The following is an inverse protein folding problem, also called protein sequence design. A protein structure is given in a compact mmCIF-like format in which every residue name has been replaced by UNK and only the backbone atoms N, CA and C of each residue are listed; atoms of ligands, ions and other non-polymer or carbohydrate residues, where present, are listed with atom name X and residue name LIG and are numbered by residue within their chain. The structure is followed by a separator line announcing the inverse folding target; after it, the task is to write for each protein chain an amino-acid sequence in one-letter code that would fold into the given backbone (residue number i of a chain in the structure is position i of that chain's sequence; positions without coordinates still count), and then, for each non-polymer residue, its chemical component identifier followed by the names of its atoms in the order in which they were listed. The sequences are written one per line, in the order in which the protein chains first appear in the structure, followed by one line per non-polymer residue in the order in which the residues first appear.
data_IF_932776131325
#
_entry.id   IF_932776131325
#
_cell.length_a   1.000
_cell.length_b   1.000
_cell.length_c   1.000
_cell.angle_alpha   90.00
_cell.angle_beta   90.00
_cell.angle_gamma   90.00
#
_symmetry.space_group_name_H-M   'P 1'
#
loop_
_entity.id
_entity.type
_entity.pdbx_description
1 polymer ?
#
# COMPACT_ATOMS: atom_id res chain seq x y z
N UNK A 1 -20.57 -0.39 9.76
CA UNK A 1 -19.83 -0.93 8.49
C UNK A 1 -20.72 -2.65 9.12
N UNK A 2 -20.24 -3.83 8.52
CA UNK A 2 -20.25 -5.14 9.23
C UNK A 2 -19.11 -5.31 8.87
N UNK A 3 -18.96 -6.14 10.77
CA UNK A 3 -17.77 -6.43 11.59
C UNK A 3 -16.69 -7.09 10.10
N UNK A 4 -17.19 -8.21 9.43
CA UNK A 4 -16.83 -8.70 8.22
C UNK A 4 -15.90 -8.16 7.37
N UNK A 5 -16.71 -6.86 6.79
CA UNK A 5 -16.08 -6.15 5.86
C UNK A 5 -14.76 -5.32 6.26
N UNK A 6 -14.74 -5.55 8.07
CA UNK A 6 -14.02 -4.43 8.06
C UNK A 6 -12.77 -5.20 8.97
N UNK A 7 -12.90 -6.76 9.33
CA UNK A 7 -11.84 -7.65 9.31
C UNK A 7 -10.64 -7.61 8.12
N UNK A 8 -11.72 -7.63 6.82
CA UNK A 8 -11.06 -7.92 5.93
C UNK A 8 -10.03 -7.00 5.14
N UNK A 9 -10.52 -5.36 5.59
CA UNK A 9 -10.07 -4.12 5.13
C UNK A 9 -8.48 -4.19 5.75
N UNK A 10 -8.89 -4.64 7.18
CA UNK A 10 -7.84 -4.56 8.43
C UNK A 10 -6.56 -5.71 7.79
N UNK A 11 -7.20 -6.58 7.43
CA UNK A 11 -6.34 -8.25 7.39
C UNK A 11 -5.77 -7.52 5.81
N UNK A 12 -5.92 -7.25 4.64
CA UNK A 12 -5.82 -6.91 3.40
C UNK A 12 -4.30 -5.25 4.17
N UNK A 13 -4.80 -4.85 4.98
CA UNK A 13 -3.28 -3.27 5.28
C UNK A 13 -2.14 -4.42 5.81
N UNK A 14 -2.26 -4.77 7.00
CA UNK A 14 -1.53 -6.31 7.72
C UNK A 14 -0.26 -7.21 6.91
N UNK A 15 -1.27 -7.66 5.44
CA UNK A 15 -0.72 -8.22 4.29
C UNK A 15 0.41 -7.15 3.60
N UNK A 16 -0.17 -6.23 3.35
CA UNK A 16 0.52 -5.20 2.58
C UNK A 16 1.35 -4.76 3.16
N UNK A 17 1.74 -4.74 4.35
CA UNK A 17 2.79 -3.60 5.40
C UNK A 17 3.67 -5.58 5.31
N UNK A 18 3.40 -6.32 6.04
CA UNK A 18 4.08 -7.16 5.62
C UNK A 18 5.25 -7.86 4.27
N UNK A 19 4.19 -7.51 3.01
CA UNK A 19 5.03 -7.73 1.77
C UNK A 19 6.12 -6.50 1.56
N UNK A 20 5.77 -5.35 1.45
CA UNK A 20 6.46 -4.11 2.20
C UNK A 20 7.74 -4.35 2.99
N UNK A 21 7.48 -4.54 4.13
CA UNK A 21 8.61 -5.40 5.01
C UNK A 21 9.99 -6.78 4.60
N UNK A 22 8.99 -7.60 3.93
CA UNK A 22 9.57 -8.72 2.70
C UNK A 22 10.56 -7.92 1.41
N UNK A 23 9.94 -6.55 1.54
CA UNK A 23 10.93 -6.35 0.10
C UNK A 23 12.01 -5.56 1.14
N UNK A 24 11.58 -4.75 1.75
CA UNK A 24 12.54 -4.55 2.55
C UNK A 24 13.97 -5.30 3.18
N UNK A 25 13.93 -6.28 3.60
CA UNK A 25 14.59 -7.42 3.75
C UNK A 25 15.38 -8.21 2.65
N UNK A 26 14.85 -8.01 1.61
CA UNK A 26 15.13 -8.70 0.38
C UNK A 26 16.13 -7.46 -0.22
N UNK A 27 16.12 -6.15 0.11
CA UNK A 27 16.70 -5.17 -0.19
C UNK A 27 17.86 -5.00 0.48
N UNK A 28 17.65 -5.32 1.92
CA UNK A 28 19.00 -5.18 2.53
C UNK A 28 20.09 -6.29 2.47
N UNK A 29 19.71 -7.99 1.99
CA UNK A 29 20.14 -9.01 1.85
C UNK A 29 20.82 -8.68 0.16
N UNK A 30 20.01 -7.94 -0.84
CA UNK A 30 21.07 -7.60 -1.95
C UNK A 30 22.19 -6.18 -2.03
N UNK A 31 22.31 -5.59 -0.49
CA UNK A 31 22.94 -4.55 -0.54
C UNK A 31 22.59 -3.30 -1.00
N UNK A 32 21.30 -3.19 -1.27
CA UNK A 32 20.25 -1.89 -1.99
C UNK A 32 20.13 -0.83 -0.67
N UNK A 33 20.73 0.36 -0.96
CA UNK A 33 20.64 1.17 0.20
C UNK A 33 19.07 1.84 0.36
N UNK A 34 18.06 1.24 -0.29
CA UNK A 34 16.78 1.25 -0.50
C UNK A 34 15.66 0.61 0.45
N UNK A 35 16.74 -0.24 1.48
CA UNK A 35 16.08 -0.75 2.42
C UNK A 35 15.86 -0.40 3.46
N UNK A 36 16.14 1.14 3.87
CA UNK A 36 15.83 1.84 4.74
C UNK A 36 14.69 2.31 4.61
N UNK A 37 14.20 2.88 3.01
CA UNK A 37 12.85 3.39 2.81
C UNK A 37 11.77 2.44 2.90
N UNK A 38 11.87 1.94 2.53
CA UNK A 38 10.77 0.43 2.57
C UNK A 38 10.45 -0.27 3.66
N UNK A 39 11.92 -0.38 4.92
CA UNK A 39 11.70 -0.67 6.25
C UNK A 39 11.00 0.72 6.79
N UNK A 40 11.17 1.46 6.95
CA UNK A 40 10.19 2.98 7.28
C UNK A 40 9.06 2.77 7.14
N UNK A 41 8.60 2.67 5.52
CA UNK A 41 7.25 2.56 4.99
C UNK A 41 6.36 1.50 5.94
N UNK A 42 7.24 0.14 5.60
CA UNK A 42 6.04 -1.06 5.87
C UNK A 42 6.12 -0.68 7.62
N UNK A 43 7.06 -0.49 8.33
CA UNK A 43 6.61 0.04 9.83
C UNK A 43 5.45 1.12 10.24
N UNK A 44 5.74 1.98 9.11
CA UNK A 44 4.31 3.25 9.41
C UNK A 44 3.61 2.37 8.37
N UNK A 45 3.31 1.67 8.03
CA UNK A 45 2.19 1.01 7.27
C UNK A 45 1.52 -0.22 8.24
N UNK A 46 2.59 -1.06 9.36
CA UNK A 46 2.10 -1.72 10.20
C UNK A 46 1.31 -0.80 11.32
N UNK A 47 2.13 0.06 12.05
CA UNK A 47 1.33 0.81 12.97
C UNK A 47 -0.23 1.18 12.00
N UNK A 48 -0.26 1.57 11.00
CA UNK A 48 -1.46 1.77 10.54
C UNK A 48 -2.86 1.50 10.41
N UNK A 49 -2.11 0.18 9.96
CA UNK A 49 -2.90 -0.88 10.11
C UNK A 49 -3.63 -1.56 11.54
N UNK A 50 -2.63 -1.73 12.45
CA UNK A 50 -3.12 -1.57 13.76
C UNK A 50 -3.98 -0.03 14.38
N UNK A 51 -3.92 0.72 14.17
CA UNK A 51 -4.69 1.92 14.27
C UNK A 51 -5.92 2.56 12.94
N UNK A 52 -6.19 1.61 12.08
CA UNK A 52 -6.79 1.64 10.40
C UNK A 52 -8.54 1.86 11.41
N UNK A 53 -8.50 0.97 12.86
CA UNK A 53 -10.38 1.25 13.06
C UNK A 53 -10.24 2.54 13.67
N UNK A 54 -9.40 2.88 14.72
CA UNK A 54 -9.43 4.32 15.27
C UNK A 54 -9.66 5.45 14.25
N UNK A 55 -8.26 5.78 13.48
CA UNK A 55 -8.44 6.39 11.88
C UNK A 55 -9.46 6.41 11.31
N UNK A 56 -10.37 5.37 10.89
CA UNK A 56 -11.32 5.19 10.24
C UNK A 56 -12.59 6.35 10.62
N UNK A 57 -12.52 5.91 11.86
CA UNK A 57 -13.67 7.06 12.67
C UNK A 57 -13.72 8.25 13.06
N UNK A 58 -12.36 8.74 12.56
CA UNK A 58 -11.84 9.98 12.95
C UNK A 58 -11.95 10.68 10.98
N UNK A 59 -11.05 10.20 10.51
CA UNK A 59 -10.92 10.56 8.96
C UNK A 59 -11.63 9.30 8.04
N UNK A 60 -12.59 10.02 7.44
CA UNK A 60 -13.02 9.39 6.49
C UNK A 60 -12.61 9.21 4.97
N UNK A 61 -11.90 9.98 4.65
CA UNK A 61 -11.05 10.13 3.33
C UNK A 61 -9.74 9.03 3.57
N UNK A 62 -9.13 8.42 5.17
CA UNK A 62 -8.24 7.60 5.61
C UNK A 62 -8.13 6.48 4.78
N UNK A 63 -9.16 5.98 4.04
CA UNK A 63 -9.29 4.49 2.86
C UNK A 63 -8.61 5.38 1.53
N UNK A 64 -8.94 6.53 1.24
CA UNK A 64 -8.08 7.01 0.05
C UNK A 64 -6.65 7.38 0.17
N UNK A 65 -6.24 7.52 1.22
CA UNK A 65 -5.31 7.95 1.48
C UNK A 65 -4.10 6.85 1.25
N UNK A 66 -4.73 5.97 2.49
CA UNK A 66 -4.01 4.59 2.10
C UNK A 66 -3.71 3.79 0.91
N UNK A 67 -4.39 3.67 0.30
CA UNK A 67 -4.91 3.36 -1.52
C UNK A 67 -4.20 3.97 -2.09
N UNK A 68 -3.94 5.50 -1.45
CA UNK A 68 -2.62 6.21 -2.42
C UNK A 68 -1.38 5.97 -2.11
N UNK A 69 -1.32 5.90 -0.75
CA UNK A 69 0.47 5.67 -0.40
C UNK A 69 0.88 4.13 -1.22
N UNK A 70 0.05 3.01 -0.90
CA UNK A 70 0.34 1.61 -1.79
C UNK A 70 0.13 1.91 -3.25
N UNK A 71 -0.49 2.25 -3.87
CA UNK A 71 -0.17 2.71 -5.25
C UNK A 71 1.39 2.98 -5.38
N UNK A 72 1.83 4.62 -4.86
CA UNK A 72 2.64 4.65 -4.84
C UNK A 72 3.77 3.73 -4.23
N UNK A 73 4.08 3.49 -3.20
CA UNK A 73 5.17 1.51 -3.18
C UNK A 73 4.61 0.92 -3.89
N UNK A 74 3.73 1.14 -4.37
CA UNK A 74 3.97 -0.36 -5.86
C UNK A 74 4.42 0.19 -7.51
N UNK A 75 3.88 1.55 -7.46
CA UNK A 75 5.20 2.29 -8.69
C UNK A 75 6.17 1.94 -8.06
N UNK A 76 7.17 2.34 -7.02
CA UNK A 76 8.24 2.46 -6.50
C UNK A 76 9.28 1.41 -6.69
N UNK A 77 8.20 0.11 -6.06
CA UNK A 77 8.89 -1.08 -6.48
C UNK A 77 8.59 -2.05 -7.69
N UNK A 78 7.98 -0.94 -8.74
CA UNK A 78 8.08 -1.39 -10.23
C UNK A 78 9.18 -0.75 -10.75
N UNK A 79 9.60 0.34 -10.47
CA UNK A 79 10.55 1.00 -11.09
C UNK A 79 12.32 0.21 -10.76
N UNK A 80 12.08 -0.15 -9.36
CA UNK A 80 12.89 -0.83 -9.26
C UNK A 80 13.62 -1.83 -9.22
N UNK A 81 12.50 -2.89 -9.76
CA UNK A 81 12.28 -4.27 -10.79
C UNK A 81 12.47 -3.57 -12.10
N UNK A 82 11.94 -2.84 -12.48
CA UNK A 82 12.66 -2.23 -14.20
C UNK A 82 14.44 -1.66 -13.73
N UNK A 83 14.96 -1.13 -12.96
CA UNK A 83 16.41 -0.96 -12.92
C UNK A 83 17.06 -2.05 -12.71
N UNK A 84 16.41 -3.11 -11.70
CA UNK A 84 17.70 -4.64 -11.86
C UNK A 84 17.29 -5.65 -12.94
N UNK A 85 16.25 -5.26 -14.16
CA UNK A 85 16.68 -5.54 -15.24
C UNK A 85 15.30 -6.97 -15.51
N UNK A 86 14.74 -6.99 -14.39
CA UNK A 86 13.48 -7.55 -14.57
C UNK A 86 12.29 -7.55 -15.63
N UNK A 87 12.31 -8.28 -16.45
CA UNK A 87 11.63 -8.40 -17.86
C UNK A 87 9.81 -8.51 -17.19
N UNK A 88 9.26 -9.46 -16.69
CA UNK A 88 7.87 -9.05 -16.47
C UNK A 88 7.26 -8.62 -15.37
N UNK A 89 8.54 -8.97 -14.27
CA UNK A 89 7.67 -8.35 -12.80
C UNK A 89 7.37 -6.98 -12.99
N UNK A 90 8.35 -6.26 -13.25
CA UNK A 90 7.81 -4.66 -13.26
C UNK A 90 6.31 -4.04 -14.12
N UNK A 91 6.07 -4.68 -14.88
CA UNK A 91 4.70 -4.64 -15.76
C UNK A 91 3.74 -5.05 -14.89
N UNK A 92 4.14 -6.34 -13.89
CA UNK A 92 2.42 -6.46 -13.13
C UNK A 92 2.35 -5.43 -11.95
N UNK A 93 3.17 -5.06 -11.59
CA UNK A 93 3.58 -3.76 -10.34
C UNK A 93 2.86 -2.18 -11.57
N UNK A 94 3.32 -2.18 -12.53
CA UNK A 94 2.73 -0.87 -12.99
C UNK A 94 0.85 -1.39 -13.29
N UNK A 95 0.78 -2.33 -13.51
CA UNK A 95 -0.79 -2.86 -13.85
C UNK A 95 -1.59 -2.62 -12.18
N UNK A 96 -1.13 -3.41 -10.82
CA UNK A 96 -1.21 -2.76 -10.01
C UNK A 96 -1.62 -1.42 -9.56
N UNK A 97 -0.40 -0.68 -10.27
CA UNK A 97 -0.59 0.60 -9.69
C UNK A 97 -1.71 1.52 -10.16
N UNK A 98 -1.74 1.20 -11.56
CA UNK A 98 -3.24 1.52 -12.68
C UNK A 98 -4.44 1.63 -11.62
N UNK A 99 -4.25 0.07 -11.69
CA UNK A 99 -5.84 -0.39 -10.50
C UNK A 99 -5.67 0.87 -8.99
N UNK A 100 -4.87 0.64 -8.43
CA UNK A 100 -4.92 1.20 -7.23
C UNK A 100 -5.36 2.83 -7.65
N UNK A 101 -4.93 3.23 -8.42
CA UNK A 101 -5.24 4.97 -8.57
C UNK A 101 -6.40 5.05 -9.24
N UNK A 102 -7.15 4.10 -10.36
CA UNK A 102 -8.58 3.56 -10.35
C UNK A 102 -9.71 3.66 -8.92
N UNK A 103 -9.03 2.79 -8.09
CA UNK A 103 -9.44 2.58 -6.72
C UNK A 103 -9.82 4.04 -6.01
N UNK A 104 -8.42 4.78 -6.16
CA UNK A 104 -8.53 6.09 -5.03
C UNK A 104 -9.40 6.99 -6.02
N UNK A 105 -9.77 6.89 -7.35
CA UNK A 105 -10.83 7.90 -7.94
C UNK A 105 -12.43 7.24 -7.53
N UNK A 106 -12.60 6.37 -7.95
CA UNK A 106 -13.71 5.28 -6.99
C UNK A 106 -14.17 5.75 -5.95
N UNK A 107 -13.48 5.53 -4.42
CA UNK A 107 -13.70 5.84 -3.24
C UNK A 107 -13.39 7.21 -3.13
N UNK A 108 -12.56 8.43 -3.37
CA UNK A 108 -13.10 9.85 -3.43
C UNK A 108 -14.27 9.92 -3.74
N UNK A 109 -14.86 9.45 -5.11
CA UNK A 109 -16.30 10.03 -5.47
C UNK A 109 -17.64 9.00 -4.57
N UNK A 110 -16.85 7.65 -3.97
CA UNK A 110 -18.09 7.47 -3.07
C UNK A 110 -18.40 8.02 -1.73
N UNK A 111 -16.93 8.27 -1.01
CA UNK A 111 -16.72 9.33 0.18
C UNK A 111 -17.74 10.47 -0.31
N UNK A 112 -17.43 11.52 -1.11
CA UNK A 112 -17.77 12.56 -1.57
C UNK A 112 -19.59 12.65 -1.77
N UNK A 113 -20.05 11.62 -2.09
CA UNK A 113 -21.77 11.37 -2.36
C UNK A 113 -22.62 11.37 -1.67
N UNK A 114 -21.59 11.28 0.05
CA UNK A 114 -22.28 10.82 1.22
C UNK A 114 -22.22 12.21 1.73
N UNK A 115 -22.29 12.99 0.96
CA UNK A 115 -22.73 14.92 1.88
C UNK A 115 -24.06 15.53 0.28
#
# INVERSE_FOLDING_TARGET
MSSKKEKIKRGAHFINSFIILMHAYERYETGHGSYLFFLLAGLIFTLVAVFHHQLSKKFKMIEVIFVGIEALLTLIIAYEYFVAGKQYIPFFYVLAGILRIGSIIYLYKRERKMF
#
